data_IF_719636150649
#
_entry.id   IF_719636150649
#
_cell.length_a   1.000
_cell.length_b   1.000
_cell.length_c   1.000
_cell.angle_alpha   90.00
_cell.angle_beta   90.00
_cell.angle_gamma   90.00
#
_symmetry.space_group_name_H-M   'P 1'
#
loop_
_entity.id
_entity.type
_entity.pdbx_description
1 polymer ?
#
# COMPACT_ATOMS: atom_id res chain seq x y z
N UNK A 1 25.25 -5.73 -19.59
CA UNK A 1 24.23 -4.85 -18.98
C UNK A 1 23.16 -6.21 -18.01
N UNK A 2 23.30 -7.25 -18.50
CA UNK A 2 22.30 -8.29 -18.03
C UNK A 2 22.27 -8.38 -16.53
N UNK A 3 23.46 -8.66 -16.27
CA UNK A 3 24.27 -9.19 -14.59
C UNK A 3 24.22 -8.03 -13.48
N UNK A 4 23.80 -6.55 -14.17
CA UNK A 4 23.53 -5.72 -12.66
C UNK A 4 22.19 -5.36 -13.16
N UNK A 5 21.35 -6.08 -14.01
CA UNK A 5 19.79 -5.74 -14.22
C UNK A 5 19.62 -7.01 -13.04
N UNK A 6 19.64 -8.17 -13.18
CA UNK A 6 19.34 -9.82 -12.48
C UNK A 6 19.94 -8.95 -10.90
N UNK A 7 21.00 -8.20 -10.31
CA UNK A 7 21.38 -8.00 -9.29
C UNK A 7 20.16 -7.06 -8.31
N UNK A 8 19.69 -6.15 -9.20
CA UNK A 8 19.02 -4.70 -9.04
C UNK A 8 17.65 -5.59 -8.72
N UNK A 9 16.84 -6.85 -9.81
CA UNK A 9 16.18 -6.90 -9.63
C UNK A 9 16.08 -8.61 -8.45
N UNK A 10 16.58 -8.63 -7.83
CA UNK A 10 17.15 -9.97 -6.85
C UNK A 10 17.15 -8.99 -5.29
N UNK A 11 17.87 -8.02 -5.09
CA UNK A 11 18.21 -6.65 -4.08
C UNK A 11 16.20 -6.65 -3.61
N UNK A 12 15.65 -5.53 -5.01
CA UNK A 12 13.93 -5.36 -4.83
C UNK A 12 13.50 -6.57 -4.16
N UNK A 13 13.54 -7.72 -5.05
CA UNK A 13 12.87 -8.90 -4.39
C UNK A 13 12.83 -9.48 -3.01
N UNK A 14 14.18 -9.06 -2.72
CA UNK A 14 14.69 -9.53 -1.37
C UNK A 14 14.05 -8.33 -0.38
N UNK A 15 14.24 -7.20 -0.17
CA UNK A 15 13.99 -6.15 0.66
C UNK A 15 12.58 -6.06 0.47
N UNK A 16 11.42 -6.78 -0.44
CA UNK A 16 10.51 -6.91 -0.84
C UNK A 16 10.12 -7.79 0.33
N UNK A 17 10.70 -9.29 0.54
CA UNK A 17 10.51 -10.62 1.59
C UNK A 17 10.61 -9.78 2.96
N UNK A 18 11.82 -9.06 3.02
CA UNK A 18 11.96 -8.51 4.32
C UNK A 18 10.91 -7.46 4.81
N UNK A 19 10.53 -6.64 3.94
CA UNK A 19 9.17 -5.61 4.69
C UNK A 19 8.15 -6.31 4.69
N UNK A 20 7.46 -7.23 3.58
CA UNK A 20 6.27 -8.06 4.08
C UNK A 20 6.52 -9.03 5.43
N UNK A 21 7.77 -9.72 5.29
CA UNK A 21 8.02 -10.70 5.86
C UNK A 21 7.86 -9.82 7.55
N UNK A 22 8.23 -8.65 7.42
CA UNK A 22 8.15 -8.05 9.31
C UNK A 22 6.60 -7.51 9.57
N UNK A 23 5.64 -7.12 7.87
CA UNK A 23 4.03 -6.81 8.58
C UNK A 23 3.85 -8.36 8.83
N UNK A 24 4.22 -9.18 8.25
CA UNK A 24 3.62 -10.91 8.60
C UNK A 24 3.86 -11.30 9.78
N UNK A 25 4.72 -11.19 10.34
CA UNK A 25 5.25 -11.09 11.44
C UNK A 25 4.38 -10.74 12.79
N UNK A 26 4.41 -8.87 12.52
CA UNK A 26 3.90 -8.39 13.52
C UNK A 26 2.23 -8.65 13.39
N UNK A 27 1.52 -9.22 12.05
CA UNK A 27 0.55 -9.43 11.89
C UNK A 27 -0.18 -11.24 12.97
N UNK A 28 1.06 -11.81 12.70
CA UNK A 28 0.52 -13.31 13.32
C UNK A 28 1.25 -13.65 14.62
N UNK A 29 2.25 -12.74 15.15
CA UNK A 29 3.23 -13.14 16.42
C UNK A 29 2.77 -12.10 17.27
N UNK A 30 2.16 -11.22 16.89
CA UNK A 30 1.66 -10.45 18.03
C UNK A 30 0.03 -10.20 18.36
N UNK A 31 -0.48 -9.38 19.36
CA UNK A 31 -1.92 -9.25 19.51
C UNK A 31 -2.63 -7.54 19.20
N UNK A 32 -1.15 -6.43 18.32
CA UNK A 32 -1.38 -5.29 18.07
C UNK A 32 -2.50 -5.64 17.04
N UNK A 33 -3.04 -6.62 16.11
CA UNK A 33 -3.89 -6.72 15.49
C UNK A 33 -3.23 -6.51 13.99
N UNK A 34 -3.86 -6.06 13.04
CA UNK A 34 -3.59 -6.22 11.48
C UNK A 34 -2.48 -5.62 11.29
N UNK A 35 -1.05 -5.72 10.37
CA UNK A 35 -0.29 -5.02 9.77
C UNK A 35 0.09 -5.03 7.94
N UNK A 36 -0.56 -6.68 7.76
CA UNK A 36 -0.75 -6.55 7.10
C UNK A 36 -2.02 -6.64 5.67
N UNK A 37 -1.89 -6.06 4.15
CA UNK A 37 -3.07 -5.99 3.12
C UNK A 37 -1.97 -6.59 2.13
N UNK A 38 -3.09 -6.86 1.45
CA UNK A 38 -2.68 -7.82 0.27
C UNK A 38 -2.04 -6.22 -0.72
N UNK A 39 -2.33 -5.38 -1.02
CA UNK A 39 -2.09 -3.89 -1.73
C UNK A 39 -0.97 -3.48 -1.73
N UNK A 40 -0.15 -3.79 -0.30
CA UNK A 40 1.10 -4.03 0.03
C UNK A 40 2.21 -4.06 -0.78
N UNK A 41 1.97 -5.62 -0.75
CA UNK A 41 2.93 -6.47 -2.04
C UNK A 41 2.95 -5.80 -3.32
N UNK A 42 2.09 -5.32 -3.88
CA UNK A 42 2.30 -4.45 -5.17
C UNK A 42 2.87 -3.06 -4.72
N UNK A 43 2.80 -2.49 -3.83
CA UNK A 43 3.57 -1.25 -3.52
C UNK A 43 5.02 -1.87 -3.54
N UNK A 44 5.50 -2.68 -3.36
CA UNK A 44 6.85 -3.05 -2.67
C UNK A 44 7.44 -3.34 -4.15
N UNK A 45 6.49 -3.54 -5.80
CA UNK A 45 6.95 -3.73 -6.90
C UNK A 45 7.59 -1.94 -6.65
N UNK A 46 6.72 -1.09 -6.69
CA UNK A 46 6.75 0.21 -6.91
C UNK A 46 8.59 1.22 -5.95
N UNK A 47 8.31 0.65 -4.34
CA UNK A 47 9.12 1.05 -3.40
C UNK A 47 10.54 0.66 -4.29
N UNK A 48 10.97 -0.70 -4.49
CA UNK A 48 12.34 -1.12 -4.42
C UNK A 48 12.20 -1.36 -5.75
N UNK A 49 11.75 -1.78 -6.88
CA UNK A 49 11.78 -1.97 -8.31
C UNK A 49 11.97 -0.43 -9.49
N UNK A 50 10.83 0.64 -8.53
CA UNK A 50 10.91 1.63 -9.38
C UNK A 50 11.04 3.25 -8.21
N UNK A 51 11.60 3.03 -7.56
CA UNK A 51 11.65 3.93 -6.29
C UNK A 51 11.91 5.41 -6.96
N UNK A 52 12.38 5.54 -7.98
CA UNK A 52 12.21 7.14 -8.61
C UNK A 52 10.83 7.53 -9.76
N UNK A 53 9.98 6.76 -9.35
CA UNK A 53 8.52 6.97 -9.78
C UNK A 53 7.46 7.55 -8.88
N UNK A 54 7.01 8.78 -9.53
CA UNK A 54 6.27 9.42 -8.85
C UNK A 54 5.46 9.05 -7.57
N UNK A 55 4.97 7.92 -8.61
CA UNK A 55 4.04 6.95 -7.73
C UNK A 55 4.50 6.15 -6.73
N UNK A 56 5.75 6.21 -6.39
CA UNK A 56 6.46 5.29 -5.16
C UNK A 56 7.12 6.37 -4.33
N UNK A 57 6.64 7.86 -4.53
CA UNK A 57 6.34 9.02 -3.02
C UNK A 57 5.83 8.56 -1.71
N UNK A 58 6.69 8.36 -0.58
CA UNK A 58 5.96 8.55 0.76
C UNK A 58 4.70 8.68 0.78
N UNK A 59 4.24 10.25 0.20
CA UNK A 59 2.94 11.24 0.90
C UNK A 59 1.91 10.15 -0.11
N UNK A 60 2.00 9.55 -1.26
CA UNK A 60 1.26 9.01 -2.36
C UNK A 60 1.38 7.46 -1.97
N UNK A 61 1.89 7.17 -1.29
CA UNK A 61 2.01 5.68 -1.02
C UNK A 61 0.90 5.63 0.94
N UNK A 62 1.35 6.94 1.40
CA UNK A 62 0.54 6.60 2.86
C UNK A 62 -1.06 7.33 2.41
N UNK A 63 -0.81 8.79 1.92
CA UNK A 63 -2.28 8.86 1.32
C UNK A 63 -3.15 8.16 0.29
N UNK A 64 -2.60 7.62 -1.04
CA UNK A 64 -3.34 7.00 -1.52
C UNK A 64 -4.10 5.56 -1.09
N UNK A 65 -3.08 5.15 -0.03
CA UNK A 65 -3.65 3.86 0.80
C UNK A 65 -4.82 4.67 1.90
N UNK A 66 -4.69 5.35 2.32
CA UNK A 66 -5.86 6.18 3.49
C UNK A 66 -6.97 6.39 2.61
N UNK A 67 -6.80 7.32 1.98
CA UNK A 67 -8.17 7.52 0.76
C UNK A 67 -8.86 7.01 0.18
N UNK A 68 -8.21 5.54 -0.26
CA UNK A 68 -9.64 4.42 -0.90
C UNK A 68 -9.61 3.61 -0.36
N UNK A 69 -8.90 3.20 1.17
CA UNK A 69 -9.33 2.35 2.37
C UNK A 69 -11.05 2.93 2.87
N UNK A 70 -10.62 4.27 2.96
CA UNK A 70 -11.68 5.28 3.28
C UNK A 70 -12.88 5.17 2.91
N UNK A 71 -13.01 5.44 1.06
CA UNK A 71 -13.54 5.45 0.75
C UNK A 71 -14.12 4.40 0.50
N UNK A 72 -13.86 2.77 0.57
CA UNK A 72 -14.35 1.51 1.02
C UNK A 72 -14.88 1.36 1.99
N UNK A 73 -14.28 1.56 3.08
CA UNK A 73 -14.95 1.56 4.42
C UNK A 73 -15.89 2.69 4.51
N UNK A 74 -16.01 3.82 4.28
CA UNK A 74 -17.03 4.56 4.33
C UNK A 74 -18.56 4.18 3.00
N UNK A 75 -18.08 3.17 2.04
CA UNK A 75 -19.02 2.87 1.07
C UNK A 75 -19.80 1.79 1.40
N UNK A 76 -18.86 0.92 2.31
CA UNK A 76 -19.45 -0.04 2.36
C UNK A 76 -20.46 0.12 3.76
N UNK A 77 -20.06 0.83 4.76
CA UNK A 77 -20.98 1.58 5.79
C UNK A 77 -22.10 2.00 5.64
N UNK A 78 -22.25 3.00 4.35
CA UNK A 78 -23.53 3.62 4.05
C UNK A 78 -24.10 3.49 3.38
N UNK A 79 -23.82 2.92 2.37
CA UNK A 79 -24.27 2.27 1.15
C UNK A 79 -24.64 1.14 1.07
N UNK A 80 -26.14 0.98 0.90
CA UNK A 80 -26.64 -0.39 0.96
C UNK A 80 -27.16 -1.18 -0.09
N UNK A 81 -25.94 -0.91 -1.01
CA UNK A 81 -25.83 -1.74 -2.24
C UNK A 81 -24.96 -2.97 -2.49
N UNK A 82 -25.59 -4.33 -3.22
CA UNK A 82 -24.81 -5.38 -3.24
C UNK A 82 -23.37 -5.04 -3.69
N UNK A 83 -22.53 -6.08 -3.33
CA UNK A 83 -20.98 -6.07 -3.48
C UNK A 83 -20.64 -5.85 -4.50
N UNK A 84 -21.06 -6.35 -5.90
CA UNK A 84 -21.05 -6.39 -7.44
C UNK A 84 -21.41 -4.55 -7.68
N UNK A 85 -22.37 -4.16 -7.59
CA UNK A 85 -22.62 -2.67 -7.81
C UNK A 85 -21.34 -1.96 -6.73
N UNK A 86 -21.55 -2.06 -5.38
CA UNK A 86 -20.77 -1.12 -4.56
C UNK A 86 -19.15 -1.36 -4.69
N UNK A 87 -18.49 -2.10 -4.93
CA UNK A 87 -17.29 -2.34 -5.49
C UNK A 87 -16.45 -1.35 -6.51
N UNK A 88 -17.29 -1.69 -7.60
CA UNK A 88 -17.15 -0.82 -8.86
C UNK A 88 -17.04 0.52 -8.66
N UNK A 89 -18.24 1.14 -7.61
CA UNK A 89 -18.36 2.71 -7.18
C UNK A 89 -17.47 2.86 -6.22
N UNK A 90 -16.98 2.29 -5.38
CA UNK A 90 -16.13 2.42 -4.62
C UNK A 90 -14.61 2.71 -5.22
N UNK A 91 -14.35 1.49 -6.10
CA UNK A 91 -13.14 1.81 -6.86
C UNK A 91 -13.29 3.02 -7.59
N UNK A 92 -13.90 3.44 -8.46
CA UNK A 92 -13.94 4.55 -9.48
C UNK A 92 -14.17 5.96 -8.64
N UNK A 93 -14.48 5.88 -6.93
CA UNK A 93 -14.13 6.86 -6.33
C UNK A 93 -13.09 7.45 -5.60
N UNK A 94 -12.10 5.68 -5.49
CA UNK A 94 -11.05 5.98 -4.64
C UNK A 94 -9.85 6.26 -5.73
N UNK A 95 -10.14 5.87 -7.07
CA UNK A 95 -9.21 6.56 -7.87
C UNK A 95 -9.63 7.77 -8.52
N UNK A 96 -10.48 8.41 -8.54
CA UNK A 96 -11.06 10.05 -8.40
C UNK A 96 -10.30 10.59 -7.26
N UNK A 97 -10.64 10.29 -5.92
CA UNK A 97 -10.10 11.13 -5.00
C UNK A 97 -8.54 11.16 -5.06
N UNK A 98 -7.66 10.07 -5.70
CA UNK A 98 -6.84 9.96 -5.43
C UNK A 98 -5.69 10.87 -6.66
N UNK A 99 -6.85 10.90 -7.77
CA UNK A 99 -5.80 11.65 -8.87
C UNK A 99 -6.13 13.16 -8.47
N UNK A 100 -7.28 13.81 -7.89
CA UNK A 100 -7.50 14.75 -7.90
C UNK A 100 -6.67 15.79 -6.19
N UNK A 101 -6.39 14.72 -5.43
CA UNK A 101 -5.64 15.19 -4.28
C UNK A 101 -4.09 15.18 -4.98
N UNK A 102 -4.06 14.63 -6.24
CA UNK A 102 -2.13 14.17 -6.30
C UNK A 102 -1.49 13.49 -5.31
N UNK A 103 -1.87 11.78 -4.90
CA UNK A 103 -1.62 11.20 -4.05
C UNK A 103 -1.72 10.03 -5.17
N UNK A 104 -1.56 9.75 -6.16
CA UNK A 104 -2.32 9.10 -7.03
C UNK A 104 -0.74 7.84 -6.53
N UNK A 105 -1.23 6.87 -6.10
CA UNK A 105 -0.19 5.03 -5.48
C UNK A 105 -0.97 4.51 -6.39
N UNK A 106 -0.70 3.55 -7.71
CA UNK A 106 -1.60 2.60 -8.01
C UNK A 106 -2.11 1.50 -7.33
N UNK A 107 -1.58 0.90 -6.71
CA UNK A 107 -1.89 -0.49 -5.71
C UNK A 107 -2.88 -0.24 -4.59
N UNK A 108 -2.40 1.32 -4.33
CA UNK A 108 -4.01 1.54 -3.52
C UNK A 108 -5.28 1.41 -4.13
N UNK A 109 -5.26 1.40 -5.41
CA UNK A 109 -6.58 1.30 -6.07
C UNK A 109 -7.10 0.03 -5.58
N UNK A 110 -6.69 -1.03 -4.85
CA UNK A 110 -7.42 -2.32 -4.81
C UNK A 110 -7.83 -2.61 -3.36
N UNK A 111 -7.79 -1.06 -2.35
CA UNK A 111 -7.84 -1.38 -0.97
C UNK A 111 -9.70 -1.23 -0.82
N UNK A 112 -10.27 -0.45 -1.85
CA UNK A 112 -11.94 -0.80 -1.69
C UNK A 112 -12.21 -1.94 -2.09
N UNK A 113 -11.78 -2.96 -3.13
CA UNK A 113 -12.25 -4.46 -2.83
C UNK A 113 -12.19 -5.11 -1.87
N UNK A 114 -10.78 -4.74 -1.63
CA UNK A 114 -10.31 -5.53 0.18
C UNK A 114 -11.16 -5.44 0.97
N UNK A 115 -11.29 -4.10 1.23
CA UNK A 115 -12.18 -3.67 2.44
C UNK A 115 -13.87 -4.29 2.07
N UNK A 116 -14.31 -4.40 1.15
CA UNK A 116 -15.38 -4.69 0.93
C UNK A 116 -15.86 -6.01 1.27
N UNK A 117 -15.18 -7.00 0.15
CA UNK A 117 -14.99 -8.13 0.49
C UNK A 117 -14.45 -8.65 1.85
N UNK A 118 -13.77 -8.00 2.41
CA UNK A 118 -13.19 -8.51 3.74
C UNK A 118 -14.31 -7.88 4.90
N UNK A 119 -15.62 -7.10 4.41
CA UNK A 119 -16.63 -6.46 5.38
C UNK A 119 -15.76 -5.55 6.49
N UNK A 120 -15.02 -4.78 6.15
CA UNK A 120 -13.87 -4.56 7.34
C UNK A 120 -14.48 -2.81 7.62
N UNK A 121 -14.15 -2.78 9.02
CA UNK A 121 -14.60 -1.89 10.03
C UNK A 121 -13.65 -0.59 10.00
N UNK A 122 -14.04 0.69 10.41
CA UNK A 122 -13.43 1.75 10.69
C UNK A 122 -11.98 1.35 10.88
N UNK A 123 -11.88 0.67 12.12
CA UNK A 123 -10.45 0.31 12.82
C UNK A 123 -9.61 -0.16 11.57
N UNK A 124 -9.81 -0.39 10.93
CA UNK A 124 -9.03 -1.23 9.71
C UNK A 124 -8.01 -0.14 8.92
N UNK A 125 -8.59 1.18 9.16
CA UNK A 125 -8.25 2.80 9.03
C UNK A 125 -6.57 2.55 9.88
N UNK A 126 -6.90 2.08 10.76
CA UNK A 126 -5.52 2.39 11.69
C UNK A 126 -4.94 1.32 11.54
N UNK A 127 -5.10 0.01 11.69
CA UNK A 127 -4.58 -1.31 11.38
C UNK A 127 -5.69 -1.93 10.93
N UNK A 128 -4.51 -2.53 9.41
CA UNK A 128 -3.20 -1.96 9.06
C UNK A 128 -3.25 -1.00 8.13
N UNK A 129 -4.20 -0.23 7.54
CA UNK A 129 -3.38 0.60 6.49
C UNK A 129 -2.80 1.98 7.18
N UNK A 130 -2.94 2.68 8.70
CA UNK A 130 -1.82 3.52 8.83
C UNK A 130 -0.73 3.11 9.01
N UNK A 131 -1.47 2.30 10.25
CA UNK A 131 -0.36 1.44 10.89
C UNK A 131 0.89 0.97 9.53
N UNK A 132 0.48 0.25 8.99
CA UNK A 132 1.01 -0.95 7.78
C UNK A 132 2.25 0.29 7.29
N UNK A 133 1.02 1.45 6.62
CA UNK A 133 2.04 2.06 6.08
C UNK A 133 3.10 3.12 6.19
N UNK A 134 3.08 3.25 7.49
CA UNK A 134 4.12 4.09 8.14
C UNK A 134 5.26 2.99 7.74
N UNK A 135 5.61 1.68 8.49
CA UNK A 135 6.40 0.54 8.69
C UNK A 135 6.94 0.51 7.12
N UNK A 136 5.57 0.61 5.94
CA UNK A 136 6.02 0.36 4.51
C UNK A 136 7.32 1.74 4.26
N UNK A 137 6.66 2.84 4.71
CA UNK A 137 8.01 3.65 4.55
C UNK A 137 8.89 4.07 5.28
N UNK A 138 8.44 3.46 6.39
CA UNK A 138 10.37 3.67 7.19
C UNK A 138 11.26 2.26 6.23
N UNK A 139 10.91 1.05 6.52
CA UNK A 139 11.68 0.19 5.47
C UNK A 139 11.93 0.68 4.22
N UNK A 140 10.76 1.51 3.53
CA UNK A 140 11.73 1.87 1.97
C UNK A 140 12.59 3.04 2.11
N UNK A 141 12.45 4.02 2.97
CA UNK A 141 13.71 5.02 3.00
C UNK A 141 15.00 4.75 3.77
N UNK A 142 14.42 3.60 4.72
CA UNK A 142 15.88 3.19 4.92
C UNK A 142 16.88 2.44 4.22
N UNK A 143 16.25 1.29 3.22
CA UNK A 143 16.61 0.58 2.67
C UNK A 143 17.03 1.60 0.97
N UNK A 144 16.26 2.56 0.50
CA UNK A 144 16.71 3.22 -0.53
C UNK A 144 17.81 4.36 -0.29
N UNK A 145 16.99 5.07 0.56
CA UNK A 145 18.03 6.21 1.12
C UNK A 145 19.32 5.84 1.41
N UNK A 146 19.82 4.79 2.60
CA UNK A 146 20.83 4.50 3.63
C UNK A 146 21.29 3.88 3.34
N UNK A 147 20.85 2.05 2.87
CA UNK A 147 21.62 0.84 2.18
C UNK A 147 21.58 1.28 0.66
N UNK A 148 20.80 1.99 -0.32
CA UNK A 148 21.17 1.82 -1.51
C UNK A 148 21.76 2.64 -1.97
N UNK A 149 21.92 4.10 -1.36
CA UNK A 149 22.04 5.30 -1.60
C UNK A 149 21.38 5.71 -3.07
N UNK A 150 20.21 5.42 -2.84
CA UNK A 150 19.11 6.21 -3.88
C UNK A 150 18.65 7.51 -3.69
N UNK A 151 18.71 8.14 -4.57
CA UNK A 151 17.64 9.46 -4.08
C UNK A 151 16.26 9.14 -3.77
N UNK A 152 16.06 9.05 -2.80
CA UNK A 152 14.80 8.45 -2.06
C UNK A 152 14.16 9.60 -0.85
N UNK A 153 13.18 9.23 -0.58
CA UNK A 153 11.98 10.00 -1.56
C UNK A 153 12.36 11.14 -2.56
N UNK A 154 11.99 10.71 -3.92
CA UNK A 154 11.77 12.45 -5.20
C UNK A 154 10.72 13.19 -4.70
#
# INVERSE_FOLDING_TARGET
METKKIINNSIAGFFSAITIGALTLLTYKTDYGLFLVASFGSTMVLLYGYPESPFAHTKNIFFGHLVTATVGVTALTFIPLPEYILIPIAVGLGVFFMIMLNITHPPAGGNPIIVIIGSASFDYLISPVITGSVIIIIFGVVLNKFILKKNYPK
#
